data_IF_262269534498
#
_entry.id   IF_262269534498
#
_cell.length_a   1.000
_cell.length_b   1.000
_cell.length_c   1.000
_cell.angle_alpha   90.00
_cell.angle_beta   90.00
_cell.angle_gamma   90.00
#
_symmetry.space_group_name_H-M   'P 1'
#
loop_
_entity.id
_entity.type
_entity.pdbx_description
1 polymer ?
#
# COMPACT_ATOMS: atom_id res chain seq x y z
N UNK A 1 4.36 40.24 56.15
CA UNK A 1 5.21 40.01 54.70
C UNK A 1 4.29 38.78 54.17
N UNK A 2 3.69 39.00 53.53
CA UNK A 2 2.58 37.63 52.69
C UNK A 2 3.13 37.42 51.11
N UNK A 3 4.00 36.24 51.31
CA UNK A 3 4.39 35.64 49.39
C UNK A 3 3.04 35.18 48.99
N UNK A 4 2.15 35.85 48.06
CA UNK A 4 1.64 35.31 47.01
C UNK A 4 2.27 34.68 46.14
N UNK A 5 1.68 33.02 46.35
CA UNK A 5 2.35 31.96 45.00
C UNK A 5 1.31 32.33 43.87
N UNK A 6 2.03 32.27 43.10
CA UNK A 6 1.39 32.65 42.03
C UNK A 6 1.40 31.02 41.12
N UNK A 7 0.40 30.16 41.11
CA UNK A 7 0.02 29.05 40.31
C UNK A 7 0.33 29.52 38.77
N UNK A 8 1.13 28.94 38.33
CA UNK A 8 0.84 29.45 36.85
C UNK A 8 0.53 27.63 36.09
N UNK A 9 -1.01 27.95 35.82
CA UNK A 9 -1.27 26.79 34.95
C UNK A 9 -1.11 27.15 33.54
N UNK A 10 -0.21 26.21 33.54
CA UNK A 10 0.33 25.61 32.16
C UNK A 10 -0.93 24.85 31.18
N UNK A 11 -1.73 26.03 30.50
CA UNK A 11 -2.81 25.52 29.75
C UNK A 11 -1.61 24.30 28.42
N UNK A 12 -1.75 23.24 28.93
CA UNK A 12 -1.08 22.24 27.79
C UNK A 12 -2.38 22.97 26.28
N UNK A 13 -2.01 23.53 25.39
CA UNK A 13 -2.79 23.23 23.92
C UNK A 13 -2.60 22.30 23.37
N UNK A 14 -3.18 21.19 23.97
CA UNK A 14 -3.95 19.92 23.09
C UNK A 14 -3.99 19.98 21.35
N UNK A 15 -2.85 20.22 20.89
CA UNK A 15 -2.97 20.21 19.34
C UNK A 15 -4.43 18.84 18.79
N UNK A 16 -5.10 18.45 18.13
CA UNK A 16 -6.19 17.74 18.14
C UNK A 16 -5.39 16.22 17.33
N UNK A 17 -4.85 15.94 17.93
CA UNK A 17 -4.28 14.80 17.45
C UNK A 17 -5.20 13.86 17.38
N UNK A 18 -5.49 13.32 16.29
CA UNK A 18 -6.35 11.86 16.51
C UNK A 18 -6.20 11.04 17.72
N UNK A 19 -7.56 10.59 17.98
CA UNK A 19 -7.62 9.51 19.17
C UNK A 19 -6.46 8.39 18.56
N UNK A 20 -5.97 7.58 19.53
CA UNK A 20 -5.32 6.54 19.30
C UNK A 20 -6.66 5.24 19.19
N UNK A 21 -6.17 4.50 17.79
CA UNK A 21 -7.56 3.10 17.56
C UNK A 21 -7.47 2.67 18.70
N UNK A 22 -8.67 2.08 18.62
CA UNK A 22 -8.99 1.25 19.76
C UNK A 22 -9.87 0.40 19.37
N UNK A 23 -10.22 -0.82 20.17
CA UNK A 23 -10.99 -2.00 19.41
C UNK A 23 -12.61 -1.36 19.74
N UNK A 24 -12.55 -0.36 19.58
CA UNK A 24 -14.04 0.16 19.94
C UNK A 24 -14.28 1.34 18.47
N UNK A 25 -13.11 1.53 18.09
CA UNK A 25 -13.34 2.38 16.88
C UNK A 25 -14.41 2.25 16.02
N UNK A 26 -15.35 3.02 15.32
CA UNK A 26 -16.57 3.03 15.05
C UNK A 26 -15.96 2.81 13.34
N UNK A 27 -16.43 1.97 12.50
CA UNK A 27 -17.02 1.80 11.15
C UNK A 27 -16.76 3.59 10.26
N UNK A 28 -15.97 3.98 9.20
CA UNK A 28 -16.04 4.92 8.54
C UNK A 28 -15.56 5.98 9.30
N UNK A 29 -14.59 5.56 10.76
CA UNK A 29 -14.09 7.08 11.63
C UNK A 29 -12.92 6.54 11.53
N UNK A 30 -11.93 7.46 11.23
CA UNK A 30 -9.86 8.17 11.32
C UNK A 30 -9.64 7.72 13.09
N UNK A 31 -8.93 6.90 13.00
CA UNK A 31 -7.95 6.90 14.60
C UNK A 31 -6.26 7.24 14.00
N UNK A 32 -5.53 7.07 15.19
CA UNK A 32 -3.98 6.57 15.25
C UNK A 32 -3.42 5.35 15.37
N UNK A 33 -3.08 5.17 14.35
CA UNK A 33 -2.39 3.61 14.69
C UNK A 33 -1.29 3.37 14.82
N UNK A 34 -0.39 2.89 15.62
CA UNK A 34 1.24 2.57 15.02
C UNK A 34 1.55 2.14 14.11
N UNK A 35 2.51 2.15 13.08
CA UNK A 35 3.01 1.39 12.09
C UNK A 35 3.34 -0.18 11.96
N UNK A 36 3.59 -0.60 13.53
CA UNK A 36 4.10 -1.96 13.69
C UNK A 36 3.03 -2.64 14.40
N UNK A 37 2.28 -2.33 14.71
CA UNK A 37 0.50 -2.40 14.99
C UNK A 37 -0.18 -3.08 13.56
N UNK A 38 -0.13 -2.31 12.28
CA UNK A 38 -0.69 -2.62 11.24
C UNK A 38 -0.19 -4.11 10.59
N UNK A 39 -1.10 -5.04 10.21
CA UNK A 39 -0.86 -6.47 9.31
C UNK A 39 -1.13 -6.21 7.66
N UNK A 40 -0.02 -6.35 7.32
CA UNK A 40 -0.36 -6.40 5.65
C UNK A 40 -1.73 -7.50 5.39
N UNK A 41 -2.01 -7.47 3.94
CA UNK A 41 -3.27 -7.95 3.28
C UNK A 41 -2.86 -8.46 2.13
N UNK A 42 -1.35 -8.15 1.95
CA UNK A 42 -0.69 -8.98 0.25
C UNK A 42 1.03 -9.01 0.70
N UNK A 43 1.60 -10.23 -0.15
CA UNK A 43 2.54 -10.95 0.37
C UNK A 43 3.86 -9.98 0.03
N UNK A 44 4.38 -9.01 -0.77
CA UNK A 44 4.98 -8.13 -1.14
C UNK A 44 4.54 -6.68 -1.76
N UNK A 45 5.94 -5.77 -1.76
CA UNK A 45 5.62 -4.34 -2.68
C UNK A 45 6.33 -4.26 -3.67
N UNK A 46 6.41 -3.71 -4.79
CA UNK A 46 7.48 -2.85 -5.33
C UNK A 46 8.74 -2.16 -4.96
N UNK A 47 10.11 -2.92 -4.51
CA UNK A 47 10.87 -1.82 -3.22
C UNK A 47 10.99 -0.57 -3.75
N UNK A 48 10.82 0.18 -5.04
CA UNK A 48 11.53 0.97 -6.39
C UNK A 48 10.35 1.58 -6.23
N UNK A 49 8.93 1.68 -5.79
CA UNK A 49 8.27 2.23 -5.82
C UNK A 49 8.41 2.98 -4.35
N UNK A 50 8.42 2.01 -3.54
CA UNK A 50 8.68 2.76 -1.82
C UNK A 50 9.94 3.73 -1.64
N UNK A 51 11.43 3.12 -2.68
CA UNK A 51 11.98 4.17 -2.10
C UNK A 51 11.64 5.71 -3.13
N UNK A 52 10.94 5.64 -4.01
CA UNK A 52 10.53 6.78 -4.79
C UNK A 52 9.52 7.41 -3.91
N UNK A 53 8.85 6.72 -3.39
CA UNK A 53 7.91 7.47 -2.05
C UNK A 53 8.94 8.09 -1.00
N UNK A 54 9.94 7.57 -0.52
CA UNK A 54 10.38 8.17 0.63
C UNK A 54 11.52 8.73 0.19
N UNK A 55 11.51 9.18 -0.81
CA UNK A 55 12.66 10.12 -1.95
C UNK A 55 11.48 11.49 -1.55
N UNK A 56 10.33 11.65 -2.46
CA UNK A 56 9.37 12.56 -2.22
C UNK A 56 8.89 12.78 -0.26
N UNK A 57 9.19 12.05 0.22
CA UNK A 57 8.83 11.99 1.74
C UNK A 57 9.93 12.73 2.19
N UNK A 58 11.39 12.58 1.95
CA UNK A 58 12.45 13.04 2.54
C UNK A 58 12.08 14.91 2.74
N UNK A 59 13.09 15.34 3.47
CA UNK A 59 13.36 16.83 3.96
C UNK A 59 11.23 17.46 4.47
N UNK A 60 10.05 16.45 4.48
CA UNK A 60 8.92 17.00 5.04
C UNK A 60 9.13 17.22 5.92
N UNK A 61 8.27 18.26 6.80
CA UNK A 61 8.50 18.72 8.23
C UNK A 61 7.15 17.30 8.71
N UNK A 62 7.07 17.25 10.03
CA UNK A 62 5.44 16.81 10.53
C UNK A 62 4.33 17.16 9.96
N UNK A 63 4.07 18.50 10.13
CA UNK A 63 2.91 19.15 9.58
C UNK A 63 3.01 18.74 8.01
N UNK A 64 3.70 18.82 7.45
CA UNK A 64 3.52 18.30 5.95
C UNK A 64 3.13 17.09 5.83
N UNK A 65 4.09 16.13 6.44
CA UNK A 65 3.61 14.55 6.66
C UNK A 65 2.12 14.10 7.23
N UNK A 66 1.61 14.89 8.46
CA UNK A 66 0.65 14.95 8.83
C UNK A 66 -0.90 15.25 7.68
N UNK A 67 -0.48 16.51 7.18
CA UNK A 67 -1.05 16.97 5.88
C UNK A 67 -1.09 15.84 4.48
N UNK A 68 -0.50 15.53 3.99
CA UNK A 68 0.02 14.35 3.65
C UNK A 68 -0.93 13.08 3.57
N UNK A 69 -1.18 12.26 4.75
CA UNK A 69 -1.75 11.31 5.44
C UNK A 69 -3.64 11.66 5.17
N UNK A 70 -3.91 13.02 5.68
CA UNK A 70 -5.19 13.37 5.50
C UNK A 70 -5.51 13.57 4.28
N UNK A 71 -5.00 13.73 3.47
CA UNK A 71 -5.41 13.23 1.59
C UNK A 71 -5.04 12.11 0.95
N UNK A 72 -4.07 10.80 2.03
CA UNK A 72 -3.60 9.85 1.53
C UNK A 72 -4.54 8.93 2.59
N UNK A 73 -5.40 8.02 2.51
CA UNK A 73 -6.71 7.83 3.08
C UNK A 73 -6.30 6.36 3.26
N UNK A 74 -5.77 5.46 4.81
CA UNK A 74 -5.26 4.37 4.57
C UNK A 74 -6.61 3.79 5.07
N UNK A 75 -6.51 2.91 4.41
CA UNK A 75 -7.48 2.36 4.96
C UNK A 75 -7.74 0.60 5.61
N UNK A 76 -8.44 0.40 6.81
CA UNK A 76 -7.83 -0.54 7.68
C UNK A 76 -9.19 -1.55 7.75
N UNK A 77 -9.14 -2.83 8.15
CA UNK A 77 -10.26 -3.33 8.68
C UNK A 77 -9.80 -3.87 9.85
N UNK A 78 -10.98 -3.94 11.24
CA UNK A 78 -10.69 -4.49 12.17
C UNK A 78 -10.50 -5.79 12.41
N UNK A 79 -10.09 -6.91 13.08
CA UNK A 79 -10.42 -8.15 12.55
C UNK A 79 -11.17 -8.65 13.93
N UNK A 80 -11.95 -10.21 14.01
CA UNK A 80 -12.29 -10.44 15.53
C UNK A 80 -11.26 -10.49 16.91
N UNK A 81 -10.00 -10.31 16.26
CA UNK A 81 -8.85 -10.20 17.38
C UNK A 81 -8.47 -8.85 18.00
N UNK A 82 -9.06 -7.90 17.37
CA UNK A 82 -8.57 -6.59 17.19
C UNK A 82 -7.97 -5.92 16.39
N UNK A 83 -7.35 -6.86 15.50
CA UNK A 83 -5.62 -6.54 14.79
C UNK A 83 -6.46 -5.26 13.68
N UNK A 84 -5.46 -4.54 13.43
CA UNK A 84 -5.58 -3.77 12.22
C UNK A 84 -5.24 -4.53 11.20
N UNK A 85 -5.87 -5.01 9.99
CA UNK A 85 -5.34 -5.20 8.72
C UNK A 85 -5.18 -3.98 7.63
N UNK A 86 -4.22 -3.91 6.97
CA UNK A 86 -3.71 -2.66 6.13
C UNK A 86 -4.55 -3.56 4.37
N UNK A 87 -5.01 -2.63 4.27
CA UNK A 87 -5.91 -3.25 2.62
C UNK A 87 -5.67 -2.35 1.62
N UNK A 88 -4.83 -0.98 1.54
CA UNK A 88 -4.35 -0.37 0.38
C UNK A 88 -3.35 0.79 1.08
N UNK A 89 -2.53 1.40 0.40
CA UNK A 89 -1.21 1.98 0.87
C UNK A 89 -0.19 1.40 1.74
N UNK A 90 -0.20 -0.05 1.03
CA UNK A 90 1.43 -0.94 1.42
C UNK A 90 2.67 -0.03 1.34
N UNK A 91 3.02 0.29 -0.04
CA UNK A 91 3.79 0.99 -0.60
C UNK A 91 4.26 2.41 0.32
N UNK A 92 2.57 2.93 1.02
CA UNK A 92 3.29 4.46 1.26
C UNK A 92 3.27 4.13 3.09
N UNK A 93 2.85 2.89 3.01
CA UNK A 93 2.89 2.62 4.67
C UNK A 93 4.22 2.43 4.77
N UNK A 94 4.71 1.79 4.13
CA UNK A 94 6.15 1.12 3.98
C UNK A 94 7.63 2.51 3.86
N UNK A 95 7.02 3.60 3.06
CA UNK A 95 8.00 3.91 3.08
C UNK A 95 8.02 5.26 4.02
N UNK A 96 6.88 5.57 4.91
CA UNK A 96 6.65 6.27 5.81
C UNK A 96 7.37 5.09 7.22
N UNK A 97 7.52 4.10 7.51
CA UNK A 97 7.92 3.33 8.36
C UNK A 97 9.70 3.78 8.58
N UNK A 98 10.07 3.47 7.04
CA UNK A 98 11.77 3.60 6.39
C UNK A 98 11.91 5.05 6.77
N UNK A 99 11.27 6.20 6.94
CA UNK A 99 11.33 7.52 7.31
C UNK A 99 11.39 7.68 8.48
N UNK A 100 11.03 6.76 9.65
CA UNK A 100 11.33 6.52 10.79
C UNK A 100 9.76 6.92 11.79
N UNK A 101 8.04 7.11 10.37
CA UNK A 101 7.34 7.55 11.12
C UNK A 101 6.70 6.31 11.85
N UNK A 102 6.27 6.91 13.15
CA UNK A 102 5.45 5.71 14.37
C UNK A 102 4.30 5.42 14.38
N UNK A 103 3.49 6.46 13.69
CA UNK A 103 2.17 6.79 13.87
C UNK A 103 1.50 7.27 12.43
N UNK A 104 0.68 6.72 12.22
CA UNK A 104 -0.12 7.29 11.16
C UNK A 104 -1.59 7.22 11.76
N UNK A 105 -2.10 7.69 10.55
CA UNK A 105 -3.62 8.24 10.40
C UNK A 105 -4.38 6.98 9.56
N UNK A 106 -5.41 6.10 10.25
CA UNK A 106 -6.14 5.04 9.40
C UNK A 106 -7.44 5.57 9.60
N UNK A 107 -8.10 5.04 8.35
CA UNK A 107 -9.70 4.69 8.50
C UNK A 107 -10.03 3.68 8.90
N UNK A 108 -11.01 3.21 10.11
CA UNK A 108 -11.44 1.83 9.91
C UNK A 108 -13.07 1.81 8.81
N UNK A 109 -12.36 0.62 7.76
CA UNK A 109 -13.51 0.45 6.56
C UNK A 109 -14.71 -0.24 6.79
N UNK A 110 -14.33 -1.36 7.72
CA UNK A 110 -15.31 -2.29 8.25
C UNK A 110 -14.18 -2.93 9.79
N UNK A 111 -15.12 -3.62 9.93
CA UNK A 111 -14.92 -4.55 11.30
C UNK A 111 -15.89 -6.01 10.96
N UNK A 112 -14.89 -6.47 11.13
CA UNK A 112 -15.28 -8.26 10.54
C UNK A 112 -14.81 -8.99 11.88
N UNK A 113 -16.30 -9.96 12.54
CA UNK A 113 -16.55 -10.12 13.96
C UNK A 113 -16.57 -12.23 13.58
N UNK A 114 -16.56 -12.43 12.53
CA UNK A 114 -16.36 -14.02 11.97
C UNK A 114 -14.96 -14.37 11.90
N UNK A 115 -14.46 -14.82 12.78
CA UNK A 115 -13.22 -15.89 12.54
C UNK A 115 -12.79 -16.73 11.62
N UNK A 116 -14.01 -17.93 11.90
CA UNK A 116 -13.66 -18.75 10.70
C UNK A 116 -13.91 -18.31 9.87
N UNK A 117 -14.58 -17.19 9.07
CA UNK A 117 -14.61 -16.49 7.93
C UNK A 117 -14.16 -15.29 7.43
N UNK A 118 -13.17 -14.96 8.34
CA UNK A 118 -12.29 -13.74 7.89
C UNK A 118 -11.82 -13.53 6.75
N UNK A 119 -10.40 -15.03 6.67
CA UNK A 119 -10.14 -14.47 5.39
C UNK A 119 -11.06 -14.22 4.04
N UNK A 120 -11.95 -15.53 4.01
CA UNK A 120 -12.57 -15.12 2.88
C UNK A 120 -13.57 -14.08 2.85
N UNK A 121 -13.92 -13.57 3.78
CA UNK A 121 -14.85 -12.11 3.67
C UNK A 121 -13.69 -10.93 3.43
N UNK A 122 -12.11 -11.51 3.90
CA UNK A 122 -11.18 -10.00 3.10
C UNK A 122 -10.85 -10.28 1.37
N UNK A 123 -11.05 -11.44 1.37
CA UNK A 123 -10.96 -11.77 -0.17
C UNK A 123 -12.11 -11.71 -0.91
N UNK A 124 -13.46 -11.82 -0.76
CA UNK A 124 -14.41 -11.43 -1.38
C UNK A 124 -14.83 -9.80 -1.07
N UNK A 125 -14.27 -9.21 -0.32
CA UNK A 125 -14.48 -7.85 -0.51
C UNK A 125 -13.25 -7.44 -1.36
N UNK A 126 -12.48 -7.85 -1.60
CA UNK A 126 -11.11 -7.23 -2.30
C UNK A 126 -10.24 -6.50 -1.76
N UNK A 127 -10.13 -6.76 -0.06
CA UNK A 127 -8.98 -6.31 0.64
C UNK A 127 -8.23 -7.04 1.05
N UNK A 128 -7.84 -8.45 0.45
CA UNK A 128 -6.24 -8.95 0.51
C UNK A 128 -6.28 -9.69 -0.81
N UNK A 129 -5.24 -9.85 -0.97
CA UNK A 129 -4.30 -10.58 -2.44
C UNK A 129 -3.38 -11.59 -1.82
N UNK A 130 -4.00 -12.96 -1.24
CA UNK A 130 -3.05 -14.41 -0.94
C UNK A 130 -2.12 -15.01 -1.81
N UNK A 131 -2.08 -13.77 -2.98
CA UNK A 131 -0.45 -14.78 -3.61
C UNK A 131 0.66 -14.09 -3.57
N UNK A 132 1.67 -15.23 -3.63
CA UNK A 132 3.05 -14.21 -4.08
C UNK A 132 3.65 -13.45 -5.21
N UNK A 133 5.17 -13.35 -5.06
CA UNK A 133 4.66 -12.59 -6.80
C UNK A 133 4.58 -13.34 -7.63
N UNK A 134 4.56 -14.73 -8.03
CA UNK A 134 4.39 -15.42 -9.44
C UNK A 134 2.92 -15.83 -9.20
N UNK A 135 2.46 -15.77 -8.66
CA UNK A 135 0.61 -15.74 -8.79
C UNK A 135 -0.06 -16.94 -8.19
N UNK A 136 1.28 -17.68 -7.33
CA UNK A 136 0.70 -18.82 -6.65
C UNK A 136 0.21 -18.28 -5.59
N UNK A 137 -1.21 -19.06 -5.01
CA UNK A 137 -1.41 -18.93 -3.76
C UNK A 137 -0.76 -19.18 -2.26
N UNK A 138 -0.88 -17.96 -1.59
CA UNK A 138 -0.42 -18.21 -0.14
C UNK A 138 -1.61 -18.31 1.10
N UNK A 139 -0.94 -18.94 1.74
CA UNK A 139 -2.12 -19.18 3.10
C UNK A 139 -1.57 -18.17 3.77
N UNK A 140 -2.91 -17.12 4.31
CA UNK A 140 -3.10 -16.31 5.60
C UNK A 140 -1.49 -16.47 6.15
N UNK A 141 -1.03 -17.19 6.98
CA UNK A 141 -0.15 -17.73 7.96
C UNK A 141 1.32 -17.31 7.05
N UNK A 142 1.19 -17.35 5.59
CA UNK A 142 2.61 -17.33 4.89
C UNK A 142 2.42 -15.22 4.78
N UNK A 143 1.93 -14.96 5.14
CA UNK A 143 2.02 -13.10 4.83
C UNK A 143 2.83 -12.89 5.69
N UNK A 144 3.76 -11.43 5.83
CA UNK A 144 4.38 -11.10 6.97
C UNK A 144 3.47 -10.45 7.77
N UNK A 145 4.04 -10.74 8.90
CA UNK A 145 3.00 -10.02 9.77
C UNK A 145 3.05 -8.50 10.32
N UNK A 146 3.88 -8.12 9.87
CA UNK A 146 4.57 -6.19 9.77
C UNK A 146 4.91 -5.54 8.76
N UNK A 147 4.51 -4.58 8.53
CA UNK A 147 4.85 -3.93 7.12
C UNK A 147 6.63 -3.86 6.94
N UNK A 148 7.01 -3.50 7.86
CA UNK A 148 8.57 -3.44 7.74
C UNK A 148 8.99 -5.05 6.92
N UNK A 149 8.00 -5.89 7.33
CA UNK A 149 8.67 -7.27 6.71
C UNK A 149 8.45 -7.81 5.08
N UNK A 150 7.72 -6.38 4.85
CA UNK A 150 7.25 -6.88 3.37
C UNK A 150 8.39 -7.45 2.33
N UNK A 151 8.47 -8.47 1.59
CA UNK A 151 9.52 -7.85 0.92
C UNK A 151 9.53 -7.31 -0.74
N UNK A 152 10.53 -7.10 -1.26
CA UNK A 152 10.13 -6.99 -2.17
C UNK A 152 10.03 -7.59 -3.73
N UNK A 153 8.46 -7.34 -4.50
CA UNK A 153 8.61 -7.78 -5.75
C UNK A 153 8.86 -6.89 -6.57
N UNK A 154 9.96 -7.50 -7.75
CA UNK A 154 10.56 -6.16 -8.23
C UNK A 154 9.20 -5.95 -9.83
N UNK A 155 9.18 -6.93 -10.10
CA UNK A 155 8.08 -6.87 -10.95
C UNK A 155 6.71 -6.26 -10.65
N UNK A 156 6.23 -6.13 -9.61
CA UNK A 156 5.42 -5.03 -8.95
C UNK A 156 5.77 -3.53 -9.24
N UNK A 157 6.95 -3.24 -8.96
CA UNK A 157 7.72 -2.30 -9.60
C UNK A 157 7.36 -1.40 -11.44
N UNK A 158 8.13 -2.73 -11.87
CA UNK A 158 7.19 -2.31 -13.82
C UNK A 158 5.53 -2.37 -13.58
N UNK A 159 4.87 -2.90 -13.00
CA UNK A 159 3.30 -3.19 -13.27
C UNK A 159 2.83 -1.20 -12.69
N UNK A 160 3.55 -1.14 -11.94
CA UNK A 160 3.40 0.08 -11.26
C UNK A 160 3.83 1.03 -12.33
N UNK A 161 4.84 1.16 -12.86
CA UNK A 161 5.90 2.27 -13.52
C UNK A 161 4.99 2.43 -14.86
N UNK A 162 3.93 1.10 -15.42
CA UNK A 162 3.01 0.60 -16.17
C UNK A 162 2.04 1.20 -16.44
N UNK A 163 1.27 1.04 -15.55
CA UNK A 163 0.00 1.60 -14.99
C UNK A 163 0.65 3.43 -15.05
N UNK A 164 1.11 3.84 -14.18
CA UNK A 164 1.67 5.25 -14.40
C UNK A 164 1.57 5.91 -15.89
N UNK A 165 2.64 4.94 -15.94
CA UNK A 165 2.72 5.53 -17.73
C UNK A 165 1.68 5.73 -19.19
N UNK A 166 0.60 4.43 -18.51
CA UNK A 166 -0.59 4.55 -19.16
C UNK A 166 -0.87 3.41 -20.15
N UNK A 167 -0.32 1.72 -19.72
CA UNK A 167 0.10 0.75 -20.69
C UNK A 167 -1.22 -0.05 -20.19
N UNK A 168 -1.83 0.37 -19.15
CA UNK A 168 -2.68 -0.23 -18.61
C UNK A 168 -3.74 0.86 -17.46
N UNK A 169 -5.07 0.36 -17.41
CA UNK A 169 -6.06 1.31 -16.78
C UNK A 169 -6.32 0.17 -15.39
N UNK A 170 -6.48 0.90 -14.29
CA UNK A 170 -7.58 0.05 -13.46
C UNK A 170 -9.05 0.84 -13.42
N UNK A 171 -9.36 0.72 -14.49
CA UNK A 171 -10.84 1.34 -14.25
C UNK A 171 -11.96 0.25 -14.11
N UNK A 172 -13.02 0.35 -13.78
CA UNK A 172 -13.77 -0.44 -13.53
C UNK A 172 -13.67 -1.56 -12.52
N UNK A 173 -14.60 -2.44 -11.81
CA UNK A 173 -14.67 -3.13 -10.81
C UNK A 173 -13.60 -4.39 -10.77
N UNK A 174 -12.26 -4.10 -11.48
CA UNK A 174 -10.80 -5.04 -11.15
C UNK A 174 -9.74 -4.22 -10.20
N UNK A 175 -9.71 -5.85 -9.15
CA UNK A 175 -8.81 -5.33 -7.86
C UNK A 175 -7.71 -6.19 -8.36
N UNK A 176 -6.66 -5.26 -7.93
CA UNK A 176 -5.46 -6.22 -7.84
C UNK A 176 -4.96 -6.31 -9.22
N UNK A 177 -4.81 -5.45 -10.22
CA UNK A 177 -4.62 -5.41 -11.65
C UNK A 177 -2.77 -5.23 -11.98
N UNK A 178 -1.99 -4.46 -10.84
CA UNK A 178 -0.80 -4.31 -10.98
C UNK A 178 -0.15 -5.94 -10.34
N UNK A 179 -0.69 -6.72 -9.13
CA UNK A 179 -0.16 -7.89 -9.28
C UNK A 179 -0.42 -8.81 -10.37
N UNK A 180 -1.41 -8.93 -11.20
CA UNK A 180 -1.50 -10.15 -12.67
C UNK A 180 -0.75 -9.10 -13.10
N UNK A 181 -0.81 -7.71 -14.10
CA UNK A 181 0.73 -7.67 -14.48
C UNK A 181 1.89 -7.98 -14.57
N UNK A 182 2.37 -7.99 -12.90
CA UNK A 182 3.49 -8.10 -12.40
C UNK A 182 3.71 -10.08 -12.59
N UNK A 183 2.90 -10.66 -12.27
CA UNK A 183 3.16 -11.96 -12.27
C UNK A 183 2.95 -12.66 -14.18
N UNK A 184 2.59 -11.91 -14.83
CA UNK A 184 3.01 -11.85 -16.08
C UNK A 184 4.08 -11.78 -16.69
N UNK A 185 4.59 -10.16 -16.46
CA UNK A 185 5.24 -10.23 -16.87
C UNK A 185 6.96 -10.60 -15.95
N UNK A 186 6.89 -11.15 -15.31
CA UNK A 186 7.78 -11.55 -14.73
C UNK A 186 7.78 -13.06 -15.07
N UNK A 187 6.43 -13.66 -16.14
CA UNK A 187 6.65 -14.83 -16.47
C UNK A 187 7.32 -14.85 -18.11
N UNK A 188 7.42 -13.88 -18.60
CA UNK A 188 7.31 -13.17 -20.14
C UNK A 188 9.04 -12.97 -19.84
N UNK A 189 9.31 -12.40 -18.99
CA UNK A 189 10.32 -12.06 -18.45
C UNK A 189 11.48 -12.67 -18.43
N UNK A 190 10.93 -14.30 -18.20
CA UNK A 190 11.77 -15.28 -17.32
C UNK A 190 12.19 -15.13 -16.00
N UNK A 191 11.70 -14.38 -14.86
CA UNK A 191 11.98 -13.32 -13.46
C UNK A 191 13.52 -13.08 -13.54
N UNK A 192 13.59 -12.58 -14.68
CA UNK A 192 15.26 -11.86 -14.63
C UNK A 192 15.15 -10.64 -13.35
N UNK A 193 16.73 -10.43 -12.87
CA UNK A 193 16.30 -9.78 -11.56
C UNK A 193 16.18 -8.20 -12.39
N UNK A 194 16.03 -7.37 -11.50
CA UNK A 194 15.61 -6.04 -11.77
C UNK A 194 15.65 -5.22 -9.90
N UNK A 195 16.71 -4.63 -10.63
CA UNK A 195 17.29 -3.50 -10.16
C UNK A 195 17.41 -1.89 -10.07
N UNK A 196 17.93 -1.14 -9.65
CA UNK A 196 18.32 0.64 -9.90
C UNK A 196 18.91 0.34 -10.90
N UNK A 197 19.69 -0.28 -11.27
CA UNK A 197 20.83 0.02 -12.54
C UNK A 197 20.13 -0.45 -13.94
N UNK A 198 19.42 -1.67 -13.49
CA UNK A 198 18.36 -2.27 -14.78
C UNK A 198 17.11 -2.17 -15.43
N UNK A 199 16.68 -1.04 -14.24
CA UNK A 199 15.26 -0.44 -14.24
C UNK A 199 14.41 -0.05 -15.72
N UNK A 200 15.39 0.63 -16.19
CA UNK A 200 15.24 1.10 -17.09
C UNK A 200 14.98 0.44 -18.73
N UNK A 201 16.08 -0.26 -18.38
CA UNK A 201 15.92 -1.36 -19.40
C UNK A 201 14.72 -2.27 -19.36
N UNK A 202 14.35 -2.32 -18.04
CA UNK A 202 13.35 -3.76 -17.99
C UNK A 202 12.55 -3.03 -18.22
N UNK A 203 12.25 -2.14 -17.88
CA UNK A 203 10.97 -1.19 -18.38
C UNK A 203 10.81 -1.15 -19.75
N UNK A 204 11.81 -0.78 -20.83
CA UNK A 204 11.71 -0.91 -21.90
C UNK A 204 10.85 -2.17 -22.69
N UNK A 205 11.67 -3.18 -21.88
CA UNK A 205 11.14 -4.48 -22.22
C UNK A 205 9.78 -4.81 -21.78
N UNK A 206 8.99 -4.16 -20.48
CA UNK A 206 8.13 -4.65 -20.09
C UNK A 206 7.01 -3.36 -20.88
N UNK A 207 6.96 -2.61 -21.62
CA UNK A 207 6.29 -1.71 -22.07
C UNK A 207 6.12 -2.14 -23.87
N UNK A 208 7.60 -3.01 -23.87
CA UNK A 208 7.14 -3.29 -25.35
C UNK A 208 6.14 -4.81 -25.27
N UNK A 209 5.76 -5.95 -24.37
CA UNK A 209 5.31 -6.68 -24.19
C UNK A 209 4.14 -6.12 -23.97
N UNK A 210 3.77 -5.41 -22.52
CA UNK A 210 2.21 -4.94 -22.90
C UNK A 210 1.63 -4.51 -23.84
N UNK A 211 1.95 -4.41 -24.77
CA UNK A 211 1.36 -3.84 -26.27
C UNK A 211 1.61 -5.20 -27.07
N UNK A 212 1.50 -6.31 -26.63
CA UNK A 212 1.83 -7.55 -27.00
C UNK A 212 0.49 -8.16 -27.04
N UNK A 213 -0.50 -8.63 -28.28
CA UNK A 213 -1.79 -9.78 -28.09
C UNK A 213 -1.56 -10.76 -27.16
N UNK A 214 -0.81 -11.43 -26.42
CA UNK A 214 -0.53 -12.06 -25.49
C UNK A 214 -1.14 -11.17 -24.23
N UNK A 215 -1.00 -10.20 -23.64
CA UNK A 215 -1.34 -9.24 -22.97
C UNK A 215 -2.65 -8.96 -22.77
N UNK A 216 -3.67 -9.05 -23.74
CA UNK A 216 -4.83 -8.95 -24.45
C UNK A 216 -5.75 -9.35 -23.23
N UNK A 217 -5.31 -10.61 -22.48
CA UNK A 217 -6.44 -11.24 -21.32
C UNK A 217 -6.14 -10.51 -20.02
N UNK A 218 -5.27 -9.85 -19.77
CA UNK A 218 -4.97 -8.87 -18.35
C UNK A 218 -5.88 -7.55 -18.26
N UNK A 219 -6.65 -7.68 -16.88
CA UNK A 219 -7.53 -6.40 -16.38
C UNK A 219 -6.52 -5.19 -17.14
N UNK A 220 -7.44 -4.45 -17.57
CA UNK A 220 -7.41 -2.96 -17.76
C UNK A 220 -6.43 -3.18 -19.12
N UNK A 221 -6.07 -4.03 -20.01
CA UNK A 221 -5.83 -4.04 -21.42
C UNK A 221 -6.27 -2.61 -22.44
N UNK A 222 -5.21 -1.99 -22.57
CA UNK A 222 -5.66 -0.77 -23.25
C UNK A 222 -6.08 -1.27 -24.92
N UNK A 223 -6.03 -2.12 -25.17
CA UNK A 223 -6.18 -2.36 -26.74
C UNK A 223 -5.29 -2.05 -27.59
N UNK A 224 -5.99 -1.13 -28.82
CA UNK A 224 -5.43 -0.25 -29.99
C UNK A 224 -5.17 0.88 -29.56
N UNK A 225 -5.25 1.41 -27.70
CA UNK A 225 -4.46 2.74 -27.40
C UNK A 225 -2.67 2.41 -27.11
N UNK A 226 -2.87 0.97 -26.93
CA UNK A 226 -1.45 0.54 -26.47
C UNK A 226 -0.21 1.46 -27.78
N UNK A 227 -0.39 1.35 -28.91
CA UNK A 227 0.21 1.78 -29.81
C UNK A 227 0.44 3.36 -29.88
N UNK A 228 -0.50 3.98 -29.36
CA UNK A 228 0.05 5.66 -29.48
C UNK A 228 0.47 5.78 -28.24
N UNK A 229 0.87 5.50 -27.20
CA UNK A 229 1.80 5.41 -25.94
C UNK A 229 2.98 5.04 -26.80
N UNK A 230 3.58 4.81 -27.68
CA UNK A 230 4.88 4.30 -28.47
C UNK A 230 5.17 5.67 -28.67
N UNK A 231 5.05 6.38 -28.99
CA UNK A 231 5.40 7.91 -29.61
C UNK A 231 5.71 9.44 -28.74
N UNK A 232 5.25 8.91 -27.16
CA UNK A 232 6.08 9.77 -26.36
C UNK A 232 7.16 8.91 -25.15
#
# INVERSE_FOLDING_TARGET
>A
MKSWLLLVCALSSSAWALAPCQGGTAVGSWCEAGIAELHPTQGGVGQLQVDEIQRKLAGKSAKQLDNLMKKKEIPVVVAPDGGYWLVDRHHLTKALWQQGVKQVRVKVIARLQDRANFWSQMQNNHWAWLKDEKGLPLTPEQLPTRIDQLPDYPYRTLAGLLQDAGYFSKDGQVYFVEFAWASWLGQQMEWRPIDSANLRVRLQQAKRLACRQEASTLPGYPGRQCSLNRSK
#
